data_IF_489858253766
#
_entry.id   IF_489858253766
#
_cell.length_a   1.000
_cell.length_b   1.000
_cell.length_c   1.000
_cell.angle_alpha   90.00
_cell.angle_beta   90.00
_cell.angle_gamma   90.00
#
_symmetry.space_group_name_H-M   'P 1'
#
loop_
_entity.id
_entity.type
_entity.pdbx_description
1 polymer ?
#
# COMPACT_ATOMS: atom_id res chain seq x y z
N UNK A 1 -48.85 -47.96 16.94
CA UNK A 1 -48.64 -46.36 16.33
C UNK A 1 -48.33 -45.45 17.30
N UNK A 2 -49.56 -45.91 18.06
CA UNK A 2 -49.13 -45.13 19.30
C UNK A 2 -47.89 -44.33 20.15
N UNK A 3 -47.43 -45.92 20.43
CA UNK A 3 -46.84 -45.84 21.15
C UNK A 3 -45.05 -45.80 20.54
N UNK A 4 -45.31 -45.81 19.01
CA UNK A 4 -43.74 -45.42 18.63
C UNK A 4 -44.01 -43.82 18.23
N UNK A 5 -45.18 -42.86 18.55
CA UNK A 5 -45.36 -41.72 18.07
C UNK A 5 -44.96 -41.17 19.63
N UNK A 6 -45.01 -41.88 20.93
CA UNK A 6 -45.11 -41.46 22.13
C UNK A 6 -43.71 -40.98 22.26
N UNK A 7 -42.99 -42.42 22.11
CA UNK A 7 -41.48 -42.86 21.89
C UNK A 7 -40.92 -41.45 20.82
N UNK A 8 -41.23 -40.96 20.45
CA UNK A 8 -40.66 -40.04 19.10
C UNK A 8 -40.89 -38.44 19.85
N UNK A 9 -41.73 -38.24 20.43
CA UNK A 9 -42.44 -36.93 21.25
C UNK A 9 -41.32 -36.59 22.54
N UNK A 10 -41.26 -38.09 23.09
CA UNK A 10 -40.30 -38.18 24.17
C UNK A 10 -38.42 -37.36 24.04
N UNK A 11 -38.46 -38.39 22.61
CA UNK A 11 -37.11 -38.03 22.19
C UNK A 11 -37.19 -36.58 21.89
N UNK A 12 -37.86 -36.02 21.00
CA UNK A 12 -37.87 -34.22 20.85
C UNK A 12 -38.01 -33.91 22.02
N UNK A 13 -39.21 -33.54 23.13
CA UNK A 13 -38.78 -33.67 24.42
C UNK A 13 -37.18 -33.06 24.73
N UNK A 14 -36.73 -34.16 25.05
CA UNK A 14 -35.35 -34.73 25.46
C UNK A 14 -34.72 -33.81 24.62
N UNK A 15 -34.67 -33.73 23.22
CA UNK A 15 -33.79 -32.81 22.64
C UNK A 15 -34.02 -31.24 22.48
N UNK A 16 -35.12 -30.94 22.78
CA UNK A 16 -35.54 -29.51 23.25
C UNK A 16 -34.99 -29.00 24.65
N UNK A 17 -35.18 -29.79 25.31
CA UNK A 17 -34.50 -29.65 26.97
C UNK A 17 -32.95 -29.85 26.60
N UNK A 18 -32.63 -30.59 25.93
CA UNK A 18 -30.72 -30.72 25.63
C UNK A 18 -30.24 -28.90 24.57
N UNK A 19 -31.13 -28.43 23.77
CA UNK A 19 -30.57 -27.60 23.43
C UNK A 19 -31.08 -26.37 24.57
N UNK A 20 -32.03 -26.57 24.97
CA UNK A 20 -32.32 -25.48 26.37
C UNK A 20 -30.82 -24.95 27.31
N UNK A 21 -30.70 -26.51 27.73
CA UNK A 21 -29.18 -26.53 28.93
C UNK A 21 -27.95 -26.19 27.98
N UNK A 22 -28.04 -26.54 26.73
CA UNK A 22 -26.70 -26.04 26.06
C UNK A 22 -26.95 -24.41 25.71
N UNK A 23 -27.81 -23.60 25.51
CA UNK A 23 -28.04 -22.51 25.50
C UNK A 23 -27.64 -21.62 26.65
N UNK A 24 -28.39 -21.96 27.76
CA UNK A 24 -27.86 -21.47 28.81
C UNK A 24 -26.84 -21.90 29.58
N UNK A 25 -26.21 -22.63 29.34
CA UNK A 25 -24.84 -23.38 29.76
C UNK A 25 -23.57 -22.10 28.91
N UNK A 26 -24.06 -21.95 27.23
CA UNK A 26 -23.34 -20.79 26.82
C UNK A 26 -23.23 -19.38 27.25
N UNK A 27 -24.84 -18.62 27.55
CA UNK A 27 -25.08 -17.58 28.13
C UNK A 27 -24.56 -17.59 29.48
N UNK A 28 -24.10 -18.08 30.68
CA UNK A 28 -23.72 -18.57 31.78
C UNK A 28 -22.00 -17.94 31.40
N UNK A 29 -21.66 -19.10 30.42
CA UNK A 29 -19.91 -19.12 30.40
C UNK A 29 -19.54 -17.47 29.68
N UNK A 30 -20.45 -17.14 29.07
CA UNK A 30 -20.20 -15.85 28.24
C UNK A 30 -19.95 -14.69 29.10
N UNK A 31 -21.53 -14.78 29.94
CA UNK A 31 -21.18 -13.36 30.98
C UNK A 31 -20.47 -13.60 31.92
N UNK A 32 -20.18 -14.64 32.21
CA UNK A 32 -18.58 -14.91 33.47
C UNK A 32 -17.53 -14.89 32.90
N UNK A 33 -17.31 -14.64 31.42
CA UNK A 33 -15.86 -14.63 30.90
C UNK A 33 -15.95 -13.48 30.36
N UNK A 34 -16.61 -12.82 30.39
CA UNK A 34 -16.55 -11.00 30.24
C UNK A 34 -15.96 -10.51 30.78
N UNK A 35 -15.02 -10.18 30.90
CA UNK A 35 -13.61 -9.19 32.35
C UNK A 35 -14.87 -8.06 32.81
N UNK A 36 -15.09 -8.11 33.85
CA UNK A 36 -16.00 -6.50 33.88
C UNK A 36 -15.35 -5.74 34.15
N UNK A 37 -14.09 -5.39 33.89
CA UNK A 37 -12.89 -3.92 32.97
C UNK A 37 -12.19 -4.43 32.05
N UNK A 38 -12.63 -5.19 30.83
CA UNK A 38 -12.06 -5.15 29.97
C UNK A 38 -12.20 -4.02 28.50
N UNK A 39 -11.39 -3.44 28.26
CA UNK A 39 -11.37 -2.30 26.69
C UNK A 39 -12.25 -3.20 25.82
N UNK A 40 -13.44 -2.21 25.67
CA UNK A 40 -14.51 -2.49 24.84
C UNK A 40 -13.94 -3.52 23.49
N UNK A 41 -14.45 -4.91 24.10
CA UNK A 41 -14.22 -6.18 22.97
C UNK A 41 -14.87 -5.20 21.77
N UNK A 42 -14.16 -5.40 20.65
CA UNK A 42 -14.71 -5.02 18.92
C UNK A 42 -16.00 -5.96 19.04
N UNK A 43 -17.22 -5.46 18.94
CA UNK A 43 -17.94 -5.81 18.56
C UNK A 43 -18.49 -6.47 16.85
N UNK A 44 -18.25 -7.80 16.76
CA UNK A 44 -18.36 -8.01 15.04
C UNK A 44 -19.29 -7.43 14.48
N UNK A 45 -20.32 -7.59 15.03
CA UNK A 45 -21.98 -6.85 14.09
C UNK A 45 -21.19 -5.49 13.59
N UNK A 46 -20.57 -4.36 15.10
CA UNK A 46 -20.36 -3.44 14.45
C UNK A 46 -18.99 -3.00 14.01
N UNK A 47 -18.42 -3.78 13.64
CA UNK A 47 -16.89 -4.06 12.88
C UNK A 47 -17.49 -4.66 11.45
N UNK A 48 -18.07 -4.95 11.13
CA UNK A 48 -19.47 -5.32 9.79
C UNK A 48 -19.60 -4.47 9.10
N UNK A 49 -20.14 -3.43 10.29
CA UNK A 49 -21.32 -2.38 9.69
C UNK A 49 -19.65 -1.28 9.08
N UNK A 50 -18.94 -1.21 10.31
CA UNK A 50 -18.17 -0.27 9.51
C UNK A 50 -17.30 -0.52 8.41
N UNK A 51 -16.89 -1.87 8.42
CA UNK A 51 -16.16 -2.77 6.90
C UNK A 51 -16.77 -1.97 6.11
N UNK A 52 -18.34 -2.16 5.65
CA UNK A 52 -19.29 -2.08 4.56
C UNK A 52 -19.29 -0.49 4.37
N UNK A 53 -19.07 0.44 5.48
CA UNK A 53 -18.98 1.93 5.32
C UNK A 53 -17.34 2.22 4.86
N UNK A 54 -16.45 1.37 4.74
CA UNK A 54 -15.30 1.97 4.44
C UNK A 54 -15.26 1.76 3.19
N UNK A 55 -15.67 0.50 2.68
CA UNK A 55 -16.03 -0.47 1.00
C UNK A 55 -16.51 0.60 0.48
N UNK A 56 -17.41 1.33 0.84
CA UNK A 56 -18.26 2.17 0.20
C UNK A 56 -17.58 3.28 -0.08
N UNK A 57 -17.04 4.30 0.77
CA UNK A 57 -16.03 5.19 0.87
C UNK A 57 -15.02 4.92 -0.26
N UNK A 58 -14.66 3.83 -0.04
CA UNK A 58 -13.41 3.68 -1.17
C UNK A 58 -13.44 3.15 -2.63
N UNK A 59 -14.60 2.72 -2.62
CA UNK A 59 -15.21 2.61 -4.15
C UNK A 59 -15.56 4.07 -4.66
N UNK A 60 -16.06 4.67 -3.87
CA UNK A 60 -16.45 6.17 -4.08
C UNK A 60 -15.86 7.07 -4.75
N UNK A 61 -14.46 6.69 -3.79
CA UNK A 61 -13.12 7.43 -3.61
C UNK A 61 -11.86 6.98 -5.11
N UNK A 62 -12.21 5.89 -5.27
CA UNK A 62 -11.58 4.89 -6.22
C UNK A 62 -12.07 5.75 -7.79
N UNK A 63 -13.52 5.65 -7.57
CA UNK A 63 -14.02 5.92 -9.11
C UNK A 63 -13.85 7.28 -9.40
N UNK A 64 -13.82 8.75 -8.55
CA UNK A 64 -13.65 9.71 -8.66
C UNK A 64 -12.25 9.84 -8.97
N UNK A 65 -11.12 9.53 -8.72
CA UNK A 65 -9.48 9.10 -9.01
C UNK A 65 -9.49 9.09 -10.43
N UNK A 66 -10.43 7.38 -10.93
CA UNK A 66 -10.20 7.26 -12.41
C UNK A 66 -10.80 8.24 -13.37
N UNK A 67 -11.90 8.77 -12.66
CA UNK A 67 -12.53 9.84 -13.77
C UNK A 67 -11.52 11.17 -13.39
N UNK A 68 -10.84 11.90 -12.33
CA UNK A 68 -9.74 12.52 -12.38
C UNK A 68 -8.54 12.29 -13.09
N UNK A 69 -8.43 11.19 -13.29
CA UNK A 69 -7.23 10.91 -14.08
C UNK A 69 -7.54 10.59 -15.84
N UNK A 70 -8.63 10.26 -15.76
CA UNK A 70 -8.69 10.36 -17.50
C UNK A 70 -9.08 12.58 -17.82
N UNK A 71 -9.92 13.02 -17.12
CA UNK A 71 -10.08 14.29 -17.16
C UNK A 71 -9.00 14.95 -17.41
N UNK A 72 -7.79 15.01 -16.59
CA UNK A 72 -6.30 15.36 -16.61
C UNK A 72 -5.53 14.81 -17.93
N UNK A 73 -5.93 13.50 -18.36
CA UNK A 73 -5.13 13.20 -19.50
C UNK A 73 -5.54 14.29 -21.09
N UNK A 74 -6.79 14.13 -20.74
CA UNK A 74 -7.87 15.12 -21.91
C UNK A 74 -7.59 16.37 -22.03
N UNK A 75 -6.90 16.66 -21.13
CA UNK A 75 -6.71 18.19 -21.03
C UNK A 75 -5.90 18.27 -20.95
N UNK A 76 -4.51 17.53 -20.88
CA UNK A 76 -3.00 17.48 -21.26
C UNK A 76 -3.13 17.04 -22.82
N UNK A 77 -3.60 16.68 -23.16
CA UNK A 77 -3.94 16.08 -24.68
C UNK A 77 -4.28 17.21 -25.56
N UNK A 78 -5.16 17.66 -25.03
CA UNK A 78 -5.57 19.37 -25.42
C UNK A 78 -4.66 20.01 -25.19
N UNK A 79 -4.39 20.37 -24.80
CA UNK A 79 -3.18 21.32 -24.49
C UNK A 79 -1.84 20.79 -25.61
N UNK A 80 -1.56 19.55 -25.19
CA UNK A 80 -0.54 19.21 -26.77
C UNK A 80 -1.20 19.29 -27.93
N UNK A 81 -2.16 19.22 -28.39
CA UNK A 81 -2.36 19.25 -29.52
C UNK A 81 -2.76 20.82 -29.74
N UNK A 82 -2.96 22.19 -29.26
CA UNK A 82 -2.99 23.31 -29.27
C UNK A 82 -1.64 23.65 -29.86
N UNK A 83 -0.53 23.14 -28.83
CA UNK A 83 0.54 23.72 -28.74
C UNK A 83 1.19 23.83 -30.13
N UNK A 84 1.03 22.35 -30.65
CA UNK A 84 1.31 21.95 -32.10
C UNK A 84 0.84 22.52 -33.37
N UNK A 85 -0.36 22.41 -33.12
CA UNK A 85 -1.24 23.69 -33.91
C UNK A 85 -0.69 25.12 -34.31
N UNK A 86 -0.27 25.65 -32.90
CA UNK A 86 0.04 27.00 -32.56
C UNK A 86 1.44 27.05 -33.22
N UNK A 87 2.13 25.79 -32.92
CA UNK A 87 3.77 25.79 -33.07
C UNK A 87 3.77 25.50 -34.90
N UNK A 88 2.87 24.96 -35.38
CA UNK A 88 2.91 24.69 -37.11
C UNK A 88 2.40 26.26 -37.67
N UNK A 89 1.13 26.99 -36.85
CA UNK A 89 1.32 28.05 -37.49
C UNK A 89 2.30 29.14 -37.53
N UNK A 90 2.66 29.17 -36.30
CA UNK A 90 3.98 30.71 -36.24
C UNK A 90 5.11 29.81 -37.00
N UNK A 91 5.45 28.59 -37.51
CA UNK A 91 6.75 28.39 -37.97
C UNK A 91 6.33 29.06 -39.69
N UNK A 92 4.27 28.75 -40.73
CA UNK A 92 4.17 28.93 -41.42
C UNK A 92 4.08 30.47 -41.68
N UNK A 93 3.97 31.44 -40.48
CA UNK A 93 3.93 32.71 -40.65
C UNK A 93 5.58 33.09 -40.86
N UNK A 94 5.98 32.70 -40.18
CA UNK A 94 7.76 32.95 -40.28
C UNK A 94 8.42 32.36 -41.45
N UNK A 95 7.95 31.21 -42.01
CA UNK A 95 8.39 31.11 -43.82
C UNK A 95 7.72 31.70 -44.48
N UNK A 96 6.71 32.50 -44.35
CA UNK A 96 6.30 33.83 -45.32
C UNK A 96 6.71 35.62 -45.25
N UNK A 97 6.91 35.21 -43.94
CA UNK A 97 8.04 36.50 -43.40
C UNK A 97 9.42 36.39 -43.73
N UNK A 98 10.62 37.00 -44.49
CA UNK A 98 11.65 37.26 -44.32
C UNK A 98 12.56 37.13 -42.85
N UNK A 99 11.60 36.81 -42.17
CA UNK A 99 12.72 36.67 -40.94
C UNK A 99 13.49 35.55 -40.29
N UNK A 100 14.69 35.47 -40.53
CA UNK A 100 15.48 34.50 -40.24
C UNK A 100 14.62 33.77 -38.60
N UNK A 101 14.50 32.97 -38.38
CA UNK A 101 14.33 32.53 -36.98
C UNK A 101 15.96 32.31 -36.63
N UNK A 102 16.07 32.03 -35.15
CA UNK A 102 17.05 31.62 -34.82
C UNK A 102 16.77 29.79 -34.12
N UNK A 103 17.51 28.93 -35.04
CA UNK A 103 17.36 27.77 -34.38
C UNK A 103 17.36 27.45 -32.95
N UNK A 104 15.85 26.52 -32.64
CA UNK A 104 15.44 26.67 -31.08
C UNK A 104 17.18 26.11 -30.41
N UNK A 105 17.31 26.74 -29.11
CA UNK A 105 18.17 26.23 -28.56
C UNK A 105 18.16 24.63 -27.79
N UNK A 106 19.36 23.68 -27.50
CA UNK A 106 18.97 22.42 -27.33
C UNK A 106 17.92 22.37 -26.09
N UNK A 107 18.09 23.72 -25.33
CA UNK A 107 16.99 23.03 -23.89
C UNK A 107 14.94 23.42 -24.48
N UNK A 108 15.17 24.16 -25.57
CA UNK A 108 14.01 24.35 -25.93
C UNK A 108 13.58 23.29 -27.11
N UNK A 109 14.23 23.05 -27.93
CA UNK A 109 14.23 21.07 -28.60
C UNK A 109 13.94 20.44 -27.77
N UNK A 110 14.41 20.27 -26.37
CA UNK A 110 14.42 19.05 -25.31
C UNK A 110 12.88 19.66 -24.80
N UNK A 111 12.82 20.60 -24.73
CA UNK A 111 10.88 21.16 -23.69
C UNK A 111 9.48 20.34 -24.74
N UNK A 112 10.03 20.86 -26.00
CA UNK A 112 9.09 20.28 -26.83
C UNK A 112 8.72 19.00 -27.63
N UNK A 113 9.89 18.63 -27.46
CA UNK A 113 10.21 17.04 -27.51
C UNK A 113 9.53 16.42 -26.46
N UNK A 114 9.48 16.68 -24.62
CA UNK A 114 8.74 16.11 -24.01
C UNK A 114 7.26 16.59 -23.74
N UNK A 115 7.08 18.02 -24.62
CA UNK A 115 5.19 18.29 -24.12
C UNK A 115 4.72 17.38 -25.51
N UNK A 116 5.32 17.34 -26.73
CA UNK A 116 5.05 16.55 -27.45
C UNK A 116 4.83 14.97 -27.50
N UNK A 117 6.09 14.44 -27.13
CA UNK A 117 6.32 12.40 -27.24
C UNK A 117 6.01 12.29 -26.05
N UNK A 118 5.02 12.72 -24.92
CA UNK A 118 5.19 12.04 -23.62
C UNK A 118 3.76 11.01 -24.02
N UNK A 119 4.49 9.84 -23.63
CA UNK A 119 3.57 8.23 -23.73
C UNK A 119 2.70 8.80 -22.26
N UNK A 120 1.37 8.61 -22.06
CA UNK A 120 0.56 8.60 -20.84
C UNK A 120 1.31 7.52 -20.20
N UNK A 121 1.61 7.49 -18.82
CA UNK A 121 1.71 6.70 -17.75
C UNK A 121 0.23 5.52 -17.72
N UNK A 122 0.17 4.59 -18.45
CA UNK A 122 -0.49 3.50 -18.75
C UNK A 122 -0.31 2.63 -17.92
N UNK A 123 -0.82 3.07 -16.41
CA UNK A 123 -1.04 2.09 -15.22
C UNK A 123 -2.19 2.12 -14.27
N UNK A 124 -3.20 2.37 -15.16
CA UNK A 124 -4.39 1.72 -14.60
C UNK A 124 -5.53 1.02 -16.02
N UNK A 125 -4.69 -0.56 -15.97
CA UNK A 125 -6.34 -1.23 -16.76
C UNK A 125 -7.42 -1.26 -16.06
N UNK A 126 -8.58 -1.03 -17.06
CA UNK A 126 -9.89 -1.24 -15.98
C UNK A 126 -10.12 -3.20 -15.63
N UNK A 127 -10.32 -3.30 -14.11
CA UNK A 127 -10.34 -4.52 -13.34
C UNK A 127 -12.01 -4.30 -14.03
N UNK A 128 -12.63 -4.90 -14.83
CA UNK A 128 -13.78 -5.58 -15.04
C UNK A 128 -13.73 -7.20 -14.76
N UNK A 129 -13.64 -7.91 -14.15
CA UNK A 129 -14.68 -9.00 -13.86
C UNK A 129 -14.43 -9.83 -12.78
N UNK A 130 -15.22 -10.64 -12.28
CA UNK A 130 -16.14 -11.37 -10.86
C UNK A 130 -14.99 -11.99 -10.08
N UNK A 131 -15.29 -11.90 -8.55
CA UNK A 131 -15.06 -13.00 -7.70
C UNK A 131 -15.25 -14.57 -8.18
N UNK A 132 -14.30 -15.30 -8.75
CA UNK A 132 -14.34 -16.25 -8.54
C UNK A 132 -12.91 -17.73 -8.65
N UNK A 133 -12.34 -17.92 -7.49
CA UNK A 133 -11.05 -19.12 -7.38
C UNK A 133 -9.58 -18.32 -7.70
N UNK A 134 -9.31 -18.91 -6.55
CA UNK A 134 -7.77 -18.67 -6.02
C UNK A 134 -6.82 -19.24 -7.21
N UNK A 135 -5.92 -18.63 -7.88
CA UNK A 135 -4.57 -19.18 -8.22
C UNK A 135 -3.37 -18.87 -7.42
N UNK A 136 -2.30 -19.93 -7.22
CA UNK A 136 -0.97 -20.14 -6.15
C UNK A 136 -0.26 -18.57 -6.68
N UNK A 137 0.75 -18.44 -5.52
CA UNK A 137 1.32 -17.41 -5.46
C UNK A 137 2.80 -17.11 -6.68
N UNK A 138 2.75 -16.48 -7.37
CA UNK A 138 3.82 -15.69 -8.33
C UNK A 138 4.53 -14.99 -7.30
N UNK A 139 5.64 -15.51 -7.51
CA UNK A 139 7.17 -14.76 -6.96
C UNK A 139 7.27 -13.40 -7.56
N UNK A 140 6.62 -12.34 -7.18
CA UNK A 140 7.55 -11.05 -7.40
C UNK A 140 9.10 -10.48 -7.01
N UNK A 141 9.96 -10.76 -7.76
CA UNK A 141 11.48 -10.92 -6.91
C UNK A 141 11.56 -9.49 -7.03
N UNK A 142 11.52 -8.56 -5.63
CA UNK A 142 11.90 -7.66 -5.57
C UNK A 142 12.72 -7.08 -5.17
N UNK A 143 13.75 -6.38 -6.17
CA UNK A 143 15.06 -6.43 -6.44
C UNK A 143 15.51 -5.13 -5.29
N UNK A 144 16.70 -5.26 -5.09
CA UNK A 144 17.07 -4.55 -3.76
C UNK A 144 17.67 -3.48 -4.74
N UNK A 145 17.48 -2.28 -4.60
CA UNK A 145 18.34 -0.83 -4.26
C UNK A 145 18.83 0.02 -3.36
N UNK A 146 20.07 0.04 -3.41
CA UNK A 146 21.34 0.22 -2.18
C UNK A 146 20.82 1.88 -2.31
N UNK A 147 21.42 2.51 -0.64
CA UNK A 147 20.76 4.14 -0.77
C UNK A 147 22.23 4.85 -1.51
N UNK A 148 21.64 5.58 -2.68
CA UNK A 148 23.12 6.23 -3.44
C UNK A 148 23.47 7.12 -2.57
N UNK A 149 25.03 7.71 -2.63
CA UNK A 149 25.45 8.65 -2.06
C UNK A 149 24.41 10.53 -1.95
N UNK A 150 23.96 9.97 -3.02
CA UNK A 150 22.65 11.66 -3.52
C UNK A 150 21.61 11.21 -2.23
N UNK A 151 20.86 10.56 -1.98
CA UNK A 151 19.66 9.89 -1.06
C UNK A 151 20.62 10.43 0.25
N UNK A 152 21.65 9.94 0.55
CA UNK A 152 22.68 9.68 1.99
C UNK A 152 22.66 11.70 1.83
N UNK A 153 23.18 12.24 1.31
CA UNK A 153 23.26 13.27 1.76
C UNK A 153 22.55 14.36 2.02
N UNK A 154 21.06 13.99 1.27
CA UNK A 154 20.03 14.49 1.82
C UNK A 154 19.01 14.72 2.90
N UNK A 155 19.76 13.82 4.16
CA UNK A 155 19.36 13.53 5.34
C UNK A 155 20.16 14.39 5.69
N UNK A 156 19.96 15.26 6.77
CA UNK A 156 20.80 16.18 7.87
C UNK A 156 21.46 15.46 8.77
N UNK A 157 23.15 15.69 8.85
CA UNK A 157 23.91 15.16 9.75
C UNK A 157 23.84 14.99 10.99
N UNK A 158 22.76 15.93 11.62
CA UNK A 158 22.03 15.61 12.84
C UNK A 158 21.13 14.20 13.22
N UNK A 159 21.06 14.13 12.43
CA UNK A 159 19.91 12.66 11.90
C UNK A 159 21.06 11.45 11.25
N UNK A 160 21.85 12.03 10.80
CA UNK A 160 23.01 10.61 10.59
C UNK A 160 23.84 10.11 11.25
N UNK A 161 24.27 11.30 12.30
CA UNK A 161 25.62 11.59 13.21
C UNK A 161 26.39 10.70 12.85
N UNK A 162 26.81 9.14 13.46
CA UNK A 162 28.57 9.16 12.89
C UNK A 162 28.42 8.21 12.16
N UNK A 163 27.16 7.86 11.07
CA UNK A 163 26.58 6.08 10.69
C UNK A 163 27.83 6.86 9.23
N UNK A 164 28.44 6.28 8.60
CA UNK A 164 29.16 5.48 7.32
C UNK A 164 27.49 5.31 6.40
N UNK A 165 28.05 5.55 4.44
CA UNK A 165 27.03 4.93 4.27
C UNK A 165 27.20 3.59 4.00
N UNK A 166 28.50 2.98 3.21
CA UNK A 166 28.94 1.32 3.21
C UNK A 166 28.52 0.51 4.66
N UNK A 167 28.21 0.98 5.82
CA UNK A 167 27.75 0.29 7.09
C UNK A 167 26.60 0.37 6.83
N UNK A 168 25.72 1.70 6.80
CA UNK A 168 24.03 1.83 5.98
C UNK A 168 23.48 0.87 4.85
N UNK A 169 24.39 0.75 3.91
CA UNK A 169 24.04 0.04 3.00
C UNK A 169 24.08 -2.04 3.58
N UNK A 170 25.30 -1.48 3.95
CA UNK A 170 25.33 -3.52 4.33
C UNK A 170 24.11 -3.69 5.24
N UNK A 171 23.70 -2.88 6.13
CA UNK A 171 22.59 -2.85 7.54
C UNK A 171 20.96 -2.93 6.75
N UNK A 172 20.84 -2.61 5.88
CA UNK A 172 19.94 -2.04 4.94
C UNK A 172 19.59 -3.69 4.36
N UNK A 173 20.68 -3.85 3.41
CA UNK A 173 20.73 -5.57 2.67
C UNK A 173 20.38 -6.56 3.77
N UNK A 174 20.94 -6.32 4.74
CA UNK A 174 20.85 -7.61 6.10
C UNK A 174 19.05 -7.47 6.23
N UNK A 175 18.38 -6.19 6.15
CA UNK A 175 17.15 -6.37 6.89
C UNK A 175 16.53 -6.42 5.19
N UNK A 176 16.72 -5.81 4.40
CA UNK A 176 15.63 -7.02 3.14
C UNK A 176 15.73 -8.03 2.57
N UNK A 177 17.27 -8.61 2.64
CA UNK A 177 17.29 -10.17 2.71
C UNK A 177 16.37 -10.77 4.08
N UNK A 178 16.13 -10.34 4.55
CA UNK A 178 15.65 -11.28 6.04
C UNK A 178 14.14 -10.74 5.65
N UNK A 179 13.34 -9.87 5.68
CA UNK A 179 11.96 -9.78 4.79
C UNK A 179 11.50 -10.39 3.80
N UNK A 180 12.54 -10.86 2.84
CA UNK A 180 12.20 -10.98 1.12
C UNK A 180 12.39 -12.84 2.01
N UNK A 181 13.45 -13.09 2.62
CA UNK A 181 13.51 -14.54 2.84
C UNK A 181 12.59 -14.78 3.51
N UNK A 182 11.72 -14.35 4.79
CA UNK A 182 10.60 -14.49 5.68
C UNK A 182 9.23 -13.81 5.27
N UNK A 183 9.21 -13.61 3.83
CA UNK A 183 7.78 -13.43 3.29
C UNK A 183 7.09 -12.04 4.41
N UNK A 184 8.11 -11.44 4.54
CA UNK A 184 7.27 -9.97 5.27
C UNK A 184 6.94 -10.38 6.73
N UNK A 185 7.34 -11.70 7.58
CA UNK A 185 6.72 -12.45 8.54
C UNK A 185 7.38 -10.93 9.34
N UNK A 186 6.36 -10.52 10.29
CA UNK A 186 6.35 -9.47 11.71
C UNK A 186 7.50 -8.56 12.12
N UNK A 187 6.93 -7.38 12.00
CA UNK A 187 7.70 -5.95 12.60
C UNK A 187 8.94 -6.66 13.55
N UNK A 188 10.01 -6.34 12.92
CA UNK A 188 11.66 -6.81 13.92
C UNK A 188 11.47 -5.23 15.01
N UNK A 189 12.08 -6.33 16.34
CA UNK A 189 12.84 -5.31 17.37
C UNK A 189 14.21 -4.86 16.98
N UNK A 190 14.71 -3.69 17.82
CA UNK A 190 16.00 -4.11 17.79
C UNK A 190 16.90 -4.86 18.77
N UNK A 191 16.26 -5.58 19.59
CA UNK A 191 16.54 -6.92 20.22
C UNK A 191 16.13 -7.97 19.81
N UNK A 192 15.92 -7.96 18.69
CA UNK A 192 15.87 -9.01 17.38
C UNK A 192 16.57 -9.06 16.33
N UNK A 193 17.46 -7.88 15.91
CA UNK A 193 18.08 -7.74 15.54
C UNK A 193 19.57 -7.68 16.03
N UNK A 194 20.08 -7.32 16.76
CA UNK A 194 20.73 -7.82 17.34
C UNK A 194 21.15 -9.56 17.90
N UNK A 195 20.12 -9.84 17.70
CA UNK A 195 20.20 -11.69 18.06
C UNK A 195 20.29 -12.34 16.65
N UNK A 196 20.50 -11.63 15.41
CA UNK A 196 20.19 -11.99 14.04
C UNK A 196 21.78 -11.52 13.89
N UNK A 197 22.75 -10.87 14.61
CA UNK A 197 23.84 -10.17 14.27
C UNK A 197 23.84 -9.28 13.20
N UNK A 198 22.73 -8.65 13.88
CA UNK A 198 22.80 -7.14 12.63
C UNK A 198 22.99 -6.11 14.12
N UNK A 199 23.94 -5.03 12.93
CA UNK A 199 24.33 -4.16 13.82
C UNK A 199 23.26 -2.83 14.17
N UNK A 200 22.35 -2.98 14.79
CA UNK A 200 21.29 -2.12 15.22
C UNK A 200 21.48 -0.87 15.48
N UNK A 201 21.65 0.28 15.02
CA UNK A 201 22.15 1.48 15.95
C UNK A 201 20.75 2.29 15.61
N UNK A 202 20.57 3.67 16.64
CA UNK A 202 18.99 4.22 16.20
C UNK A 202 19.43 4.99 14.98
N UNK A 203 20.44 5.65 15.00
CA UNK A 203 21.06 6.43 13.72
C UNK A 203 20.76 6.05 12.67
N UNK A 204 21.50 4.81 12.27
CA UNK A 204 20.65 3.53 11.00
C UNK A 204 19.61 3.57 10.71
N UNK A 205 18.47 3.53 11.90
CA UNK A 205 17.24 3.35 12.19
C UNK A 205 16.68 4.66 11.49
N UNK A 206 16.84 5.79 12.31
CA UNK A 206 16.66 7.06 11.99
C UNK A 206 16.75 7.52 11.06
N UNK A 207 17.98 7.28 10.24
CA UNK A 207 18.62 7.53 8.59
C UNK A 207 17.99 6.69 7.58
N UNK A 208 17.68 5.90 7.87
CA UNK A 208 16.53 4.60 6.89
C UNK A 208 15.55 5.35 7.04
N UNK A 209 14.62 5.71 7.93
CA UNK A 209 13.29 6.22 8.32
C UNK A 209 12.75 7.61 7.02
N UNK A 210 14.32 8.56 7.53
CA UNK A 210 14.07 9.73 6.98
C UNK A 210 14.33 9.60 5.52
N UNK A 211 15.02 8.34 4.64
CA UNK A 211 14.50 8.08 3.66
C UNK A 211 13.08 7.19 2.95
N UNK A 212 12.47 7.46 4.18
CA UNK A 212 11.41 6.35 4.09
C UNK A 212 11.48 4.75 3.41
N UNK A 213 12.76 4.47 3.82
CA UNK A 213 13.06 3.24 3.05
C UNK A 213 12.52 1.98 4.40
N UNK A 214 12.25 2.84 5.48
CA UNK A 214 11.43 1.87 6.53
C UNK A 214 10.70 2.65 7.85
N UNK A 215 9.56 1.76 7.94
CA UNK A 215 8.84 2.42 8.77
C UNK A 215 9.11 2.16 10.42
N UNK A 216 8.62 2.71 11.35
CA UNK A 216 8.73 2.37 12.82
C UNK A 216 7.95 2.61 13.52
N UNK A 217 6.89 1.45 13.97
CA UNK A 217 6.00 1.97 14.71
C UNK A 217 6.04 2.45 15.96
N UNK A 218 4.54 3.12 17.05
CA UNK A 218 4.37 3.52 18.34
C UNK A 218 5.63 3.19 19.21
N UNK A 219 5.51 1.29 19.07
CA UNK A 219 6.57 0.55 20.03
C UNK A 219 8.53 0.33 19.22
N UNK A 220 8.32 1.02 18.60
CA UNK A 220 10.13 1.00 18.10
C UNK A 220 10.33 -0.13 17.43
N UNK A 221 9.32 -0.66 16.26
CA UNK A 221 9.66 -2.13 15.58
C UNK A 221 9.57 -1.71 14.23
N UNK A 222 10.33 -2.34 13.92
CA UNK A 222 10.76 -1.71 12.39
C UNK A 222 10.23 -2.93 10.93
N UNK A 223 9.71 -2.29 10.24
CA UNK A 223 9.16 -2.77 9.12
C UNK A 223 9.88 -1.78 7.89
N UNK A 224 9.81 -2.96 6.34
CA UNK A 224 10.63 -2.25 5.21
C UNK A 224 9.66 -1.60 4.54
N UNK A 225 9.27 -0.31 4.39
CA UNK A 225 8.71 0.26 3.49
C UNK A 225 8.60 -0.74 1.73
N UNK A 226 7.83 -1.41 1.77
CA UNK A 226 7.87 -1.66 0.14
C UNK A 226 7.04 -0.98 -0.41
N UNK A 227 8.05 0.07 -1.39
CA UNK A 227 7.05 1.22 -2.35
C UNK A 227 6.20 0.74 -3.56
N UNK A 228 5.19 0.84 -3.19
CA UNK A 228 4.96 0.34 -4.67
C UNK A 228 4.80 0.94 -5.60
N UNK A 229 5.55 0.38 -6.63
CA UNK A 229 6.00 0.74 -7.99
C UNK A 229 4.81 1.16 -8.77
#
# INVERSE_FOLDING_TARGET
>A
MEAAVNKLEAMFQKAESDLDYIEHKLEFEIVKNLPRNAPAQENPVKLLEQLRVIKSRYRELSLEADQIASEQKEAVDFIRSQLATTFQLVQKLQEQSDLESCPPTDDEQWALQKVLKSEVLTGAGPCEEPCAQSPKPQQMKVEFEPVTEKMFTSVPQSVRQTVKLAELNMFYQQLFDYFTNNKNSSALSVIQMNKLNMKATESKLKTLKALEILQLDKKGRVRLSIKPS
#
